data_IF_809488307518
#
_entry.id   IF_809488307518
#
_cell.length_a   1.000
_cell.length_b   1.000
_cell.length_c   1.000
_cell.angle_alpha   90.00
_cell.angle_beta   90.00
_cell.angle_gamma   90.00
#
_symmetry.space_group_name_H-M   'P 1'
#
loop_
_entity.id
_entity.type
_entity.pdbx_description
1 polymer ?
#
# COMPACT_ATOMS: atom_id res chain seq x y z
N UNK A 1 15.44 -46.08 -10.28
CA UNK A 1 13.65 -45.76 -9.97
C UNK A 1 13.57 -44.30 -9.29
N UNK A 2 13.20 -43.63 -9.90
CA UNK A 2 12.91 -42.00 -9.77
C UNK A 2 12.07 -41.49 -8.74
N UNK A 3 12.49 -41.52 -7.26
CA UNK A 3 11.32 -41.37 -6.28
C UNK A 3 11.17 -39.69 -6.11
N UNK A 4 9.69 -39.54 -6.88
CA UNK A 4 8.64 -38.33 -6.79
C UNK A 4 8.55 -38.15 -5.39
N UNK A 5 9.06 -36.49 -5.29
CA UNK A 5 8.67 -35.95 -4.38
C UNK A 5 7.06 -36.02 -3.27
N UNK A 6 6.83 -36.27 -2.41
CA UNK A 6 5.70 -35.97 -1.84
C UNK A 6 4.82 -34.92 -2.65
N UNK A 7 5.61 -33.23 -2.76
CA UNK A 7 4.74 -32.44 -3.89
C UNK A 7 4.03 -32.90 -4.57
N UNK A 8 4.88 -33.61 -5.68
CA UNK A 8 4.86 -33.90 -6.88
C UNK A 8 3.80 -35.17 -7.55
N UNK A 9 3.99 -36.15 -6.29
CA UNK A 9 2.51 -37.14 -6.25
C UNK A 9 1.82 -36.96 -5.75
N UNK A 10 1.39 -35.63 -5.11
CA UNK A 10 -0.27 -35.20 -4.77
C UNK A 10 -0.36 -34.17 -5.84
N UNK A 11 0.29 -33.14 -6.66
CA UNK A 11 -0.11 -32.63 -8.10
C UNK A 11 -0.53 -33.51 -8.98
N UNK A 12 0.67 -35.18 -8.82
CA UNK A 12 -0.32 -35.67 -9.77
C UNK A 12 -1.73 -36.29 -9.64
N UNK A 13 -2.02 -36.42 -8.29
CA UNK A 13 -3.44 -37.52 -8.14
C UNK A 13 -4.33 -36.42 -8.02
N UNK A 14 -4.32 -34.61 -8.12
CA UNK A 14 -5.45 -33.97 -8.28
C UNK A 14 -4.66 -33.44 -9.66
N UNK A 15 -4.16 -33.82 -10.69
CA UNK A 15 -4.24 -33.89 -11.92
C UNK A 15 -3.68 -32.17 -12.37
N UNK A 16 -3.34 -31.52 -11.26
CA UNK A 16 -2.79 -30.32 -11.26
C UNK A 16 -1.50 -30.35 -12.17
N UNK A 17 -1.22 -29.60 -13.39
CA UNK A 17 0.29 -29.69 -14.21
C UNK A 17 0.69 -28.33 -14.23
N UNK A 18 1.82 -28.13 -13.48
CA UNK A 18 2.75 -26.84 -13.14
C UNK A 18 2.49 -26.12 -14.22
N UNK A 19 2.29 -24.81 -14.24
CA UNK A 19 2.43 -23.79 -15.18
C UNK A 19 4.10 -23.29 -15.47
N UNK A 20 4.05 -23.75 -16.34
CA UNK A 20 5.62 -23.22 -17.02
C UNK A 20 5.06 -21.45 -17.08
N UNK A 21 5.38 -20.68 -16.51
CA UNK A 21 5.88 -19.18 -16.92
C UNK A 21 6.03 -18.68 -18.20
N UNK A 22 6.02 -18.19 -19.15
CA UNK A 22 6.44 -17.49 -20.34
C UNK A 22 7.51 -16.57 -20.05
N UNK A 23 9.08 -17.05 -20.63
CA UNK A 23 10.21 -16.61 -20.45
C UNK A 23 9.97 -15.06 -20.16
N UNK A 24 9.10 -14.43 -21.60
CA UNK A 24 8.89 -12.57 -20.97
C UNK A 24 8.61 -12.24 -19.61
N UNK A 25 7.60 -12.86 -18.80
CA UNK A 25 7.42 -12.51 -17.54
C UNK A 25 8.09 -13.07 -16.27
N UNK A 26 9.24 -13.89 -16.97
CA UNK A 26 10.25 -14.32 -15.85
C UNK A 26 11.18 -13.03 -15.91
N UNK A 27 11.49 -12.55 -17.06
CA UNK A 27 12.15 -11.08 -17.35
C UNK A 27 11.89 -10.14 -17.07
N UNK A 28 10.25 -9.43 -16.66
CA UNK A 28 9.86 -8.66 -16.10
C UNK A 28 10.27 -8.26 -14.54
N UNK A 29 10.47 -9.70 -13.94
CA UNK A 29 11.04 -9.81 -12.37
C UNK A 29 12.09 -8.91 -12.43
N UNK A 30 13.22 -8.35 -12.70
CA UNK A 30 14.16 -7.43 -13.22
C UNK A 30 13.31 -5.99 -13.11
N UNK A 31 13.72 -5.75 -12.02
CA UNK A 31 13.75 -4.15 -11.45
C UNK A 31 14.09 -2.79 -12.55
N UNK A 32 13.13 -1.72 -13.13
CA UNK A 32 13.23 -0.69 -13.30
C UNK A 32 14.03 0.27 -12.09
N UNK A 33 15.04 0.23 -12.09
CA UNK A 33 15.90 1.07 -11.52
C UNK A 33 15.78 2.56 -12.30
N UNK A 34 14.96 3.12 -11.33
CA UNK A 34 14.31 4.94 -12.58
C UNK A 34 14.77 5.86 -11.29
N UNK A 35 16.15 6.04 -11.80
CA UNK A 35 16.66 7.36 -11.59
C UNK A 35 16.18 8.83 -11.41
N UNK A 36 15.34 9.28 -10.60
CA UNK A 36 14.54 10.26 -10.17
C UNK A 36 15.35 11.47 -10.69
N UNK A 37 15.00 11.90 -11.97
CA UNK A 37 16.08 12.84 -12.50
C UNK A 37 14.90 14.19 -11.55
N UNK A 38 16.00 14.94 -10.83
CA UNK A 38 15.44 16.45 -10.06
C UNK A 38 14.30 17.25 -11.44
N UNK A 39 13.24 17.35 -11.02
CA UNK A 39 12.51 18.45 -11.51
C UNK A 39 12.17 19.35 -10.94
N UNK A 40 12.72 20.66 -11.12
CA UNK A 40 13.16 22.17 -10.37
C UNK A 40 11.90 22.48 -9.64
N UNK A 41 12.09 23.27 -8.66
CA UNK A 41 11.22 24.22 -7.70
C UNK A 41 10.19 24.89 -9.05
N UNK A 42 9.56 25.77 -8.09
CA UNK A 42 8.96 26.38 -8.05
C UNK A 42 8.61 27.27 -6.97
N UNK A 43 9.80 28.57 -6.49
CA UNK A 43 9.63 29.87 -6.07
C UNK A 43 8.05 30.02 -6.09
N UNK A 44 7.23 30.12 -5.12
CA UNK A 44 6.22 31.03 -4.61
C UNK A 44 5.87 31.86 -3.39
N UNK A 45 6.52 32.97 -3.32
CA UNK A 45 6.52 33.59 -2.23
C UNK A 45 5.44 34.52 -2.09
N UNK A 46 4.76 34.13 -0.61
CA UNK A 46 3.15 34.11 -0.48
C UNK A 46 2.73 34.31 0.92
N UNK A 47 2.13 35.28 2.22
CA UNK A 47 2.34 35.53 2.78
C UNK A 47 2.17 34.57 4.30
N UNK A 48 2.71 34.39 5.31
CA UNK A 48 2.72 33.66 6.49
C UNK A 48 1.52 33.32 6.69
N UNK A 49 0.69 32.26 5.93
CA UNK A 49 -0.39 31.69 6.51
C UNK A 49 -0.19 30.96 7.71
N UNK A 50 -0.46 31.05 8.75
CA UNK A 50 -0.72 30.33 10.20
C UNK A 50 -0.73 28.79 9.66
N UNK A 51 0.21 28.27 10.73
CA UNK A 51 0.05 26.83 10.54
C UNK A 51 -1.25 25.90 10.88
N UNK A 52 -2.10 25.79 9.96
CA UNK A 52 -3.29 25.29 10.34
C UNK A 52 -3.18 24.01 11.53
N UNK A 53 -3.89 24.46 12.40
CA UNK A 53 -4.49 23.54 13.65
C UNK A 53 -4.46 22.05 12.90
N UNK A 54 -3.46 20.85 13.09
CA UNK A 54 -3.97 19.93 12.26
C UNK A 54 -5.33 18.79 11.92
N UNK A 55 -5.63 20.04 10.57
CA UNK A 55 -6.95 19.26 10.55
C UNK A 55 -7.56 17.71 10.04
N UNK A 56 -7.31 17.47 10.73
CA UNK A 56 -7.53 15.76 10.67
C UNK A 56 -9.29 16.00 10.37
N UNK A 57 -9.59 15.06 9.12
CA UNK A 57 -10.82 14.65 8.51
C UNK A 57 -11.04 12.99 9.03
N UNK A 58 -12.38 12.70 9.62
CA UNK A 58 -12.58 11.63 9.46
C UNK A 58 -12.65 10.74 8.15
N UNK A 59 -12.67 9.78 7.68
CA UNK A 59 -12.83 9.24 6.85
C UNK A 59 -14.34 8.97 6.36
N UNK A 60 -15.01 9.17 4.93
CA UNK A 60 -15.86 8.69 5.34
C UNK A 60 -16.56 7.30 5.03
N UNK A 61 -17.11 6.62 5.93
CA UNK A 61 -17.13 5.01 5.78
C UNK A 61 -17.79 4.70 5.07
N UNK A 62 -19.02 5.20 4.13
CA UNK A 62 -20.12 5.12 3.02
C UNK A 62 -19.16 4.11 2.09
N UNK A 63 -17.88 5.36 1.65
CA UNK A 63 -17.35 4.71 0.80
C UNK A 63 -16.35 3.38 0.44
N UNK A 64 -16.59 2.77 -0.45
CA UNK A 64 -16.05 1.21 -0.36
C UNK A 64 -14.20 0.66 -0.76
N UNK A 65 -13.75 1.54 -0.51
CA UNK A 65 -12.50 1.84 0.14
C UNK A 65 -12.20 2.22 1.16
N UNK A 66 -13.13 3.11 2.04
CA UNK A 66 -12.44 3.26 3.38
C UNK A 66 -13.59 2.01 4.41
N UNK A 67 -14.03 1.26 3.71
CA UNK A 67 -14.88 0.08 4.21
C UNK A 67 -13.62 -0.80 4.14
N UNK A 68 -12.74 -1.45 2.90
CA UNK A 68 -12.02 -2.15 2.81
C UNK A 68 -10.73 -1.88 3.82
N UNK A 69 -10.44 -0.63 3.87
CA UNK A 69 -9.09 -0.42 4.80
C UNK A 69 -9.69 -0.35 6.26
N UNK A 70 -10.82 0.12 6.59
CA UNK A 70 -11.08 -0.10 7.86
C UNK A 70 -11.03 -1.37 8.68
N UNK A 71 -11.66 -2.75 7.46
CA UNK A 71 -11.58 -4.03 7.81
C UNK A 71 -10.32 -4.33 8.13
N UNK A 72 -9.67 -4.07 6.66
CA UNK A 72 -7.90 -4.30 7.22
C UNK A 72 -7.02 -3.81 8.47
N UNK A 73 -7.61 -2.92 8.39
CA UNK A 73 -7.21 -2.33 9.69
C UNK A 73 -8.04 -3.25 11.24
N UNK A 74 -8.58 -3.63 10.90
CA UNK A 74 -9.67 -4.25 11.66
C UNK A 74 -8.85 -5.75 12.06
N UNK A 75 -8.09 -6.53 11.28
CA UNK A 75 -7.76 -7.54 10.80
C UNK A 75 -6.13 -7.57 11.50
N UNK A 76 -5.46 -6.55 11.17
CA UNK A 76 -3.97 -6.59 11.32
C UNK A 76 -3.61 -5.56 12.02
N UNK A 77 -4.35 -4.55 12.19
CA UNK A 77 -3.99 -3.37 13.34
C UNK A 77 -4.93 -2.88 14.36
N UNK A 78 -5.52 -3.31 15.26
CA UNK A 78 -7.14 -2.96 15.24
C UNK A 78 -7.26 -2.13 16.91
N UNK A 79 -5.65 -1.84 17.06
CA UNK A 79 -5.77 -0.39 17.63
C UNK A 79 -5.60 0.69 17.57
N UNK A 80 -5.19 0.65 15.76
CA UNK A 80 -5.14 2.00 14.86
C UNK A 80 -6.26 2.85 14.73
N UNK A 81 -6.18 4.21 14.55
CA UNK A 81 -7.59 5.01 14.46
C UNK A 81 -7.08 5.20 13.22
N UNK A 82 -7.69 5.75 12.37
CA UNK A 82 -7.47 6.49 11.12
C UNK A 82 -8.03 8.04 11.23
N UNK A 83 -7.02 8.65 10.66
CA UNK A 83 -7.40 10.33 10.18
C UNK A 83 -7.05 10.43 8.72
N UNK A 84 -7.56 11.25 7.89
CA UNK A 84 -7.20 11.91 6.75
C UNK A 84 -6.60 13.04 7.17
N UNK A 85 -5.08 13.29 6.81
CA UNK A 85 -4.68 14.68 6.29
C UNK A 85 -4.45 15.15 4.86
N UNK A 86 -5.19 16.35 4.74
CA UNK A 86 -5.09 16.72 3.42
C UNK A 86 -3.48 17.32 3.08
N UNK A 87 -2.39 17.78 4.05
CA UNK A 87 -0.98 17.83 4.10
C UNK A 87 -0.14 16.86 3.78
N UNK A 88 -0.83 15.96 3.93
CA UNK A 88 -0.06 14.48 3.46
C UNK A 88 0.28 14.13 2.49
N UNK A 89 1.36 13.34 2.32
CA UNK A 89 1.47 13.05 0.93
C UNK A 89 1.45 11.69 0.64
N UNK A 90 1.80 10.70 2.02
CA UNK A 90 1.87 9.69 1.62
C UNK A 90 1.04 8.74 3.33
N UNK A 91 0.77 7.62 3.31
CA UNK A 91 0.50 6.90 4.57
C UNK A 91 1.49 6.73 5.60
N UNK A 92 0.96 7.02 6.53
CA UNK A 92 2.18 6.80 7.45
C UNK A 92 1.23 6.86 8.75
N UNK A 93 2.00 5.63 9.90
CA UNK A 93 1.47 5.27 11.45
C UNK A 93 2.31 5.86 12.25
N UNK A 94 1.65 7.32 13.37
CA UNK A 94 2.54 7.91 14.05
C UNK A 94 1.37 7.92 15.13
N UNK A 95 1.83 7.49 16.71
CA UNK A 95 1.64 7.48 17.63
C UNK A 95 0.04 6.40 18.20
N UNK A 96 0.09 5.33 17.29
CA UNK A 96 -1.32 4.65 17.28
C UNK A 96 -2.62 5.10 16.03
N UNK A 97 -2.12 5.92 15.49
CA UNK A 97 -2.71 6.62 14.47
C UNK A 97 -2.25 6.65 13.06
N UNK A 98 -3.27 5.95 12.37
CA UNK A 98 -2.59 5.79 10.71
C UNK A 98 -3.14 6.80 10.16
N UNK A 99 -2.62 7.87 9.69
CA UNK A 99 -2.50 9.01 8.90
C UNK A 99 -2.24 9.27 7.40
N UNK A 100 -2.89 9.42 6.19
CA UNK A 100 -3.22 9.18 4.63
C UNK A 100 -3.74 10.42 4.68
N UNK A 101 -3.07 10.56 3.65
CA UNK A 101 -3.52 11.86 1.82
C UNK A 101 -5.27 11.31 2.13
N UNK A 102 -5.43 12.64 1.08
CA UNK A 102 -7.12 12.22 0.41
C UNK A 102 -7.30 10.85 0.10
N UNK A 103 -8.50 10.47 -0.21
CA UNK A 103 -9.23 9.21 -0.41
C UNK A 103 -8.59 9.14 -1.81
N UNK A 104 -8.68 10.25 -2.66
CA UNK A 104 -8.54 9.97 -3.89
C UNK A 104 -7.33 9.61 -4.39
N UNK A 105 -5.98 10.68 -3.57
CA UNK A 105 -4.56 10.24 -4.04
C UNK A 105 -4.32 8.22 -3.44
N UNK A 106 -5.27 8.06 -2.35
CA UNK A 106 -4.77 6.67 -2.05
C UNK A 106 -5.29 5.40 -2.94
N UNK A 107 -6.15 5.86 -3.93
CA UNK A 107 -6.46 5.18 -5.01
C UNK A 107 -5.61 4.62 -6.04
N UNK A 108 -4.00 5.38 -5.90
CA UNK A 108 -3.42 5.07 -6.89
C UNK A 108 -2.53 3.81 -6.05
N UNK A 109 -1.63 3.33 -6.99
CA UNK A 109 -1.36 1.24 -6.75
C UNK A 109 0.06 2.24 -5.76
N UNK A 110 0.28 2.42 -5.96
CA UNK A 110 1.85 2.97 -5.42
C UNK A 110 1.40 3.47 -3.68
N UNK A 111 0.09 4.32 -3.51
CA UNK A 111 -0.34 4.70 -2.01
C UNK A 111 -0.72 3.71 -1.67
N UNK A 112 -1.82 2.89 -2.29
CA UNK A 112 -2.00 1.64 -1.18
C UNK A 112 -0.95 0.77 -1.32
N UNK A 113 -0.06 0.34 -1.69
CA UNK A 113 1.35 -0.09 -1.49
C UNK A 113 1.92 0.20 -0.06
N UNK A 114 2.01 1.48 -0.12
CA UNK A 114 2.64 2.47 1.25
C UNK A 114 1.75 2.02 2.17
N UNK A 115 0.59 2.33 1.91
CA UNK A 115 -0.84 2.03 3.01
C UNK A 115 -0.38 0.38 3.59
N UNK A 116 -0.02 -0.21 2.48
CA UNK A 116 -0.31 -1.55 3.09
C UNK A 116 0.70 -1.91 4.05
N UNK A 117 2.39 -1.70 3.51
CA UNK A 117 3.01 -1.43 4.67
C UNK A 117 2.74 -0.86 5.59
N UNK A 118 2.62 0.39 5.72
CA UNK A 118 2.33 0.45 6.90
C UNK A 118 1.33 -0.17 7.80
N UNK A 119 0.45 -0.79 7.45
CA UNK A 119 -0.54 -2.17 8.19
C UNK A 119 0.37 -3.34 8.60
N UNK A 120 1.43 -3.30 7.91
CA UNK A 120 2.19 -4.66 8.39
C UNK A 120 3.44 -3.85 9.31
N UNK A 121 3.52 -2.89 9.54
CA UNK A 121 4.61 -2.86 10.44
C UNK A 121 4.17 -2.97 11.98
N UNK A 122 4.35 -4.33 12.60
CA UNK A 122 4.00 -4.72 13.89
C UNK A 122 4.41 -3.22 14.96
N UNK A 123 3.42 -3.23 15.55
CA UNK A 123 3.82 -1.96 17.08
C UNK A 123 4.62 -2.89 18.26
#
# INVERSE_FOLDING_TARGET
MNSLSSKQQLLQLLQIQPLELHQVFSAMAKKPELDIAVLAEPEVIGPAVSVPAESYAEPDPELSFAKDLLRAMHEYQPQLQWRLNPACTEPKVQNGLLVTPSIELLQSAQQKKLLWLCLQQES
#
